data_IF_328722734665
#
_entry.id   IF_328722734665
#
_cell.length_a   1.000
_cell.length_b   1.000
_cell.length_c   1.000
_cell.angle_alpha   90.00
_cell.angle_beta   90.00
_cell.angle_gamma   90.00
#
_symmetry.space_group_name_H-M   'P 1'
#
loop_
_entity.id
_entity.type
_entity.pdbx_description
1 polymer ?
#
# COMPACT_ATOMS: atom_id res chain seq x y z
N UNK A 1 0.62 -8.59 -31.34
CA UNK A 1 1.35 -9.69 -31.31
C UNK A 1 2.80 -9.19 -31.14
N UNK A 2 3.42 -9.45 -29.92
CA UNK A 2 5.20 -9.22 -29.73
C UNK A 2 5.79 -9.97 -31.00
N UNK A 3 6.35 -9.23 -31.96
CA UNK A 3 6.98 -10.05 -33.00
C UNK A 3 8.66 -10.31 -32.66
N UNK A 4 9.09 -9.55 -32.07
CA UNK A 4 10.48 -9.41 -31.23
C UNK A 4 10.39 -10.42 -30.09
N UNK A 5 11.61 -11.34 -29.91
CA UNK A 5 12.46 -12.05 -28.70
C UNK A 5 12.23 -11.55 -27.63
N UNK A 6 13.10 -10.04 -27.87
CA UNK A 6 12.87 -9.04 -26.25
C UNK A 6 11.51 -8.18 -25.93
N UNK A 7 10.75 -8.26 -26.78
CA UNK A 7 8.97 -7.69 -26.47
C UNK A 7 8.52 -8.96 -26.32
N UNK A 8 8.33 -10.12 -26.54
CA UNK A 8 8.06 -11.47 -25.88
C UNK A 8 8.38 -11.69 -24.17
N UNK A 9 9.94 -11.51 -24.25
CA UNK A 9 9.92 -11.25 -23.01
C UNK A 9 9.70 -10.47 -21.91
N UNK A 10 9.59 -9.19 -22.20
CA UNK A 10 9.34 -7.99 -21.39
C UNK A 10 7.58 -8.16 -21.28
N UNK A 11 6.47 -8.67 -21.87
CA UNK A 11 5.43 -9.22 -22.11
C UNK A 11 5.28 -10.30 -20.76
N UNK A 12 6.09 -11.28 -20.69
CA UNK A 12 6.11 -12.04 -19.51
C UNK A 12 6.41 -11.74 -18.26
N UNK A 13 7.85 -10.39 -18.25
CA UNK A 13 8.32 -10.33 -16.91
C UNK A 13 7.13 -8.93 -16.66
N UNK A 14 6.87 -8.23 -17.15
CA UNK A 14 5.32 -7.44 -16.96
C UNK A 14 4.61 -8.32 -16.21
N UNK A 15 4.08 -8.69 -16.85
CA UNK A 15 2.81 -10.09 -16.05
C UNK A 15 2.99 -10.22 -15.51
N UNK A 16 4.05 -11.19 -14.71
CA UNK A 16 4.61 -11.57 -14.00
C UNK A 16 5.14 -10.61 -12.17
N UNK A 17 5.44 -9.21 -13.21
CA UNK A 17 5.44 -8.20 -12.01
C UNK A 17 4.20 -7.25 -11.16
N UNK A 18 3.17 -7.22 -12.41
CA UNK A 18 1.76 -7.04 -12.42
C UNK A 18 1.11 -7.84 -11.14
N UNK A 19 1.09 -9.03 -11.39
CA UNK A 19 0.38 -9.49 -10.17
C UNK A 19 1.12 -9.73 -9.31
N UNK A 20 1.91 -9.50 -8.62
CA UNK A 20 2.95 -9.10 -7.31
C UNK A 20 2.83 -8.00 -6.46
N UNK A 21 2.50 -6.77 -7.49
CA UNK A 21 2.28 -5.25 -7.37
C UNK A 21 0.72 -5.21 -6.79
N UNK A 22 -0.24 -5.90 -7.73
CA UNK A 22 -1.62 -5.78 -7.10
C UNK A 22 -1.89 -6.58 -6.22
N UNK A 23 -1.10 -7.84 -5.46
CA UNK A 23 -1.22 -8.10 -4.25
C UNK A 23 -0.71 -7.17 -3.29
N UNK A 24 0.12 -6.63 -3.41
CA UNK A 24 1.06 -5.82 -2.75
C UNK A 24 0.08 -4.04 -2.35
N UNK A 25 0.13 -3.91 -3.61
CA UNK A 25 -1.07 -2.44 -3.72
C UNK A 25 -2.50 -2.82 -2.81
N UNK A 26 -3.18 -3.78 -3.12
CA UNK A 26 -4.32 -4.77 -2.61
C UNK A 26 -4.79 -5.10 -1.26
N UNK A 27 -3.84 -5.33 -0.32
CA UNK A 27 -2.99 -5.39 0.72
C UNK A 27 -2.69 -4.38 1.21
N UNK A 28 -2.19 -3.38 1.12
CA UNK A 28 -2.10 -2.04 1.44
C UNK A 28 -3.12 -0.93 1.61
N UNK A 29 -3.83 -1.33 0.65
CA UNK A 29 -5.15 -0.43 0.14
C UNK A 29 -6.49 -1.06 1.65
N UNK A 30 -6.06 -2.54 1.74
CA UNK A 30 -7.25 -3.07 2.66
C UNK A 30 -6.94 -2.33 4.06
N UNK A 31 -5.47 -2.83 4.49
CA UNK A 31 -5.36 -2.50 6.04
C UNK A 31 -5.72 -0.86 6.04
N UNK A 32 -5.57 0.31 4.88
CA UNK A 32 -5.75 1.46 5.24
C UNK A 32 -7.33 1.40 5.49
N UNK A 33 -8.18 0.99 4.53
CA UNK A 33 -9.96 0.60 4.43
C UNK A 33 -10.26 0.19 6.06
N UNK A 34 -9.56 -0.75 6.48
CA UNK A 34 -10.06 -1.76 8.15
C UNK A 34 -9.43 -0.84 8.96
N UNK A 35 -8.30 0.39 8.99
CA UNK A 35 -8.01 1.28 10.48
C UNK A 35 -9.40 2.60 9.99
N UNK A 36 -9.91 2.67 8.85
CA UNK A 36 -10.85 3.29 9.21
C UNK A 36 -12.48 3.19 9.38
N UNK A 37 -12.62 2.15 9.25
CA UNK A 37 -13.46 1.46 9.56
C UNK A 37 -13.41 0.62 10.99
N UNK A 38 -12.04 0.73 11.26
CA UNK A 38 -12.02 0.33 13.12
C UNK A 38 -12.78 1.32 13.82
N UNK A 39 -13.62 0.76 14.70
CA UNK A 39 -14.30 1.86 15.47
C UNK A 39 -12.95 2.21 17.29
N UNK A 40 -11.89 1.76 17.20
CA UNK A 40 -11.25 1.90 17.94
C UNK A 40 -10.06 1.66 17.41
N UNK A 41 -9.77 2.86 17.22
CA UNK A 41 -7.93 3.56 16.51
C UNK A 41 -6.60 3.31 17.48
N UNK A 42 -6.30 2.00 17.76
CA UNK A 42 -5.33 2.09 18.73
C UNK A 42 -3.94 2.13 18.20
N UNK A 43 -3.09 2.87 18.76
CA UNK A 43 -1.57 2.98 18.63
C UNK A 43 -1.01 1.26 17.91
N UNK A 44 -1.77 0.14 18.16
CA UNK A 44 -0.66 -1.01 17.52
C UNK A 44 -1.64 -1.09 16.23
N UNK A 45 -2.59 -0.72 15.94
CA UNK A 45 -3.10 -1.02 14.72
C UNK A 45 -2.78 0.26 13.71
N UNK A 46 -2.63 1.04 14.01
CA UNK A 46 -1.58 2.34 13.47
C UNK A 46 -0.05 1.89 12.92
N UNK A 47 0.76 1.45 13.79
CA UNK A 47 1.92 0.92 13.98
C UNK A 47 1.41 -0.19 12.68
N UNK A 48 0.69 -1.20 12.70
CA UNK A 48 0.60 -2.67 11.54
C UNK A 48 0.13 -1.60 10.14
N UNK A 49 -0.34 -0.53 10.11
CA UNK A 49 -0.91 0.07 9.07
C UNK A 49 0.46 0.50 8.47
N UNK A 50 1.40 1.54 9.19
CA UNK A 50 2.79 2.03 8.92
C UNK A 50 3.58 0.82 8.12
N UNK A 51 3.79 -0.23 9.11
CA UNK A 51 4.65 -1.25 8.57
C UNK A 51 4.42 -1.88 7.03
N UNK A 52 3.09 -1.51 6.96
CA UNK A 52 2.93 -2.37 5.18
C UNK A 52 2.49 -1.26 4.46
N UNK A 53 2.51 -0.08 4.80
CA UNK A 53 2.60 1.13 3.87
C UNK A 53 4.00 1.18 3.68
N UNK A 54 4.74 1.04 4.33
CA UNK A 54 6.33 1.55 4.03
C UNK A 54 6.66 0.48 3.69
N UNK A 55 6.28 -0.83 3.83
CA UNK A 55 7.05 -2.12 2.55
C UNK A 55 6.79 -1.91 1.72
N UNK A 56 5.31 -1.68 1.37
CA UNK A 56 5.12 -1.30 -0.37
C UNK A 56 5.49 0.07 -1.22
N UNK A 57 5.97 0.61 -0.07
CA UNK A 57 6.88 2.15 -0.71
C UNK A 57 8.41 1.56 -0.96
N UNK A 58 8.90 0.49 -0.25
CA UNK A 58 10.17 0.10 -0.22
C UNK A 58 10.16 -1.02 -1.80
N UNK A 59 9.18 -1.70 -1.89
CA UNK A 59 8.95 -2.49 -3.03
C UNK A 59 8.52 -1.59 -4.19
N UNK A 60 8.32 0.08 -4.24
CA UNK A 60 8.40 0.96 -5.02
C UNK A 60 6.99 0.66 -5.91
N UNK A 61 6.11 -0.48 -5.12
CA UNK A 61 4.73 -0.39 -5.72
C UNK A 61 4.14 0.97 -5.50
N UNK A 62 4.03 1.82 -4.34
CA UNK A 62 3.83 2.93 -4.56
C UNK A 62 4.85 3.72 -3.88
N UNK A 63 4.89 5.30 -4.42
CA UNK A 63 6.05 6.29 -4.53
C UNK A 63 5.72 6.35 -2.90
N UNK A 64 6.82 7.01 -2.31
CA UNK A 64 7.54 7.54 -1.26
C UNK A 64 6.26 8.36 -0.65
N UNK A 65 5.77 9.78 -1.55
CA UNK A 65 4.97 10.72 -1.23
C UNK A 65 3.54 10.05 -0.87
N UNK A 66 3.30 9.58 -1.77
CA UNK A 66 1.59 8.51 -1.49
C UNK A 66 1.90 7.71 -0.07
N UNK A 67 2.74 6.94 0.24
CA UNK A 67 2.86 6.59 1.82
C UNK A 67 2.70 7.57 2.62
N UNK A 68 3.46 8.30 2.18
CA UNK A 68 3.83 9.72 3.51
C UNK A 68 2.28 9.95 3.60
N UNK A 69 1.49 10.67 2.20
CA UNK A 69 0.15 10.98 2.73
C UNK A 69 -0.92 9.98 3.05
N UNK A 70 -0.30 9.04 3.20
CA UNK A 70 -1.52 7.85 3.53
C UNK A 70 -0.93 7.95 5.08
N UNK A 71 0.11 7.73 5.66
CA UNK A 71 0.69 7.92 6.64
C UNK A 71 -0.09 9.18 7.48
N UNK A 72 0.05 10.26 7.20
CA UNK A 72 -0.38 11.43 7.72
C UNK A 72 -1.85 11.61 7.61
N UNK A 73 -2.86 11.22 7.09
CA UNK A 73 -4.44 10.94 6.96
C UNK A 73 -4.69 9.95 7.92
N UNK A 74 -4.14 8.50 8.36
CA UNK A 74 -4.14 7.69 9.34
C UNK A 74 -3.98 8.68 10.73
N UNK A 75 -3.06 9.19 10.97
CA UNK A 75 -2.18 9.92 11.91
C UNK A 75 -3.49 11.06 12.46
N UNK A 76 -3.88 11.98 11.49
CA UNK A 76 -4.78 12.60 11.76
C UNK A 76 -6.23 12.25 12.18
N UNK A 77 -6.55 10.82 11.43
CA UNK A 77 -7.88 10.32 12.03
C UNK A 77 -7.79 9.57 13.50
N UNK A 78 -6.42 9.03 13.75
CA UNK A 78 -6.01 8.77 15.22
C UNK A 78 -6.24 9.82 16.25
N UNK A 79 -5.39 10.82 15.77
CA UNK A 79 -5.66 11.76 16.92
C UNK A 79 -6.71 12.25 17.08
N UNK A 80 -7.74 12.49 15.88
CA UNK A 80 -9.09 13.37 15.63
C UNK A 80 -10.10 11.97 16.99
N UNK A 81 -9.59 11.05 17.04
CA UNK A 81 -10.76 9.95 17.61
C UNK A 81 -9.97 9.78 19.08
N UNK A 82 -8.96 10.41 19.39
CA UNK A 82 -8.26 10.32 20.60
C UNK A 82 -8.74 11.54 21.22
N UNK A 83 -9.14 12.84 21.06
CA UNK A 83 -9.13 14.02 20.71
C UNK A 83 -10.98 13.82 21.39
N UNK A 84 -11.83 13.05 21.21
CA UNK A 84 -13.38 12.65 21.81
C UNK A 84 -13.20 12.17 22.48
#
# INVERSE_FOLDING_TARGET
MAQHKSAKKRIKTSRRAAIRNRAAASAARKVVKEFKAAKEKTPDKLKAAYKTLDKTAAKKVFHKNKAARLKSRLAKLANKAAAK
#
